data_IF_834256038314
#
_entry.id   IF_834256038314
#
_cell.length_a   1.000
_cell.length_b   1.000
_cell.length_c   1.000
_cell.angle_alpha   90.00
_cell.angle_beta   90.00
_cell.angle_gamma   90.00
#
_symmetry.space_group_name_H-M   'P 1'
#
loop_
_entity.id
_entity.type
_entity.pdbx_description
1 polymer ?
#
# COMPACT_ATOMS: atom_id res chain seq x y z
N UNK A 1 -17.66 6.90 -22.10
CA UNK A 1 -16.43 6.75 -22.55
C UNK A 1 -15.40 5.66 -21.59
N UNK A 2 -15.68 4.55 -21.90
CA UNK A 2 -15.38 3.22 -21.09
C UNK A 2 -13.72 2.74 -21.64
N UNK A 3 -12.84 3.25 -21.81
CA UNK A 3 -11.60 2.37 -22.51
C UNK A 3 -10.24 2.86 -21.85
N UNK A 4 -10.66 2.93 -20.45
CA UNK A 4 -9.39 2.86 -19.31
C UNK A 4 -9.46 1.92 -18.58
N UNK A 5 -10.12 0.32 -18.86
CA UNK A 5 -9.80 -0.27 -17.78
C UNK A 5 -9.07 -1.59 -18.14
N UNK A 6 -8.98 -1.83 -19.80
CA UNK A 6 -8.09 -2.93 -19.99
C UNK A 6 -7.47 -2.47 -20.96
N UNK A 7 -5.94 -2.39 -20.82
CA UNK A 7 -4.58 -2.56 -21.92
C UNK A 7 -3.76 -1.70 -21.51
N UNK A 8 -2.73 -2.77 -20.92
CA UNK A 8 -1.59 -2.42 -20.19
C UNK A 8 -0.58 -1.57 -20.69
N UNK A 9 -0.57 -1.15 -21.76
CA UNK A 9 0.71 -0.29 -22.53
C UNK A 9 -0.53 0.16 -23.65
N UNK A 10 -1.27 1.51 -23.65
CA UNK A 10 -1.08 2.72 -23.69
C UNK A 10 -0.61 3.56 -24.07
N UNK A 11 0.92 3.75 -24.94
CA UNK A 11 1.98 4.53 -25.13
C UNK A 11 1.11 6.55 -25.66
N UNK A 12 2.48 7.30 -25.46
CA UNK A 12 2.17 8.41 -25.56
C UNK A 12 1.71 8.38 -27.12
N UNK A 13 2.58 7.65 -27.70
CA UNK A 13 2.74 7.97 -29.45
C UNK A 13 1.00 7.50 -29.96
N UNK A 14 0.61 6.31 -29.14
CA UNK A 14 -0.62 5.98 -29.11
C UNK A 14 -2.04 7.06 -29.49
N UNK A 15 -1.94 7.53 -28.36
CA UNK A 15 -2.55 8.74 -27.97
C UNK A 15 -2.84 10.00 -29.11
N UNK A 16 -1.40 10.41 -29.23
CA UNK A 16 -1.33 11.66 -29.66
C UNK A 16 -1.52 10.92 -31.58
N UNK A 17 -1.19 10.00 -31.97
CA UNK A 17 -1.95 9.58 -33.33
C UNK A 17 -3.23 9.62 -33.65
N UNK A 18 -4.19 9.41 -32.62
CA UNK A 18 -5.49 9.38 -32.25
C UNK A 18 -5.57 10.62 -32.17
N UNK A 19 -5.24 11.78 -31.11
CA UNK A 19 -5.72 13.02 -31.50
C UNK A 19 -4.92 13.82 -32.81
N UNK A 20 -4.19 13.25 -33.07
CA UNK A 20 -3.74 13.48 -34.15
C UNK A 20 -5.01 13.78 -35.53
N UNK A 21 -5.18 12.36 -35.70
CA UNK A 21 -6.25 12.30 -36.50
C UNK A 21 -7.93 13.00 -36.00
N UNK A 22 -8.51 13.08 -35.20
CA UNK A 22 -9.88 13.51 -34.67
C UNK A 22 -9.91 14.62 -33.92
N UNK A 23 -8.72 15.76 -33.54
CA UNK A 23 -8.56 16.79 -33.24
C UNK A 23 -7.47 17.40 -33.39
N UNK A 24 -6.80 17.48 -34.76
CA UNK A 24 -5.61 18.09 -34.96
C UNK A 24 -4.91 19.36 -34.59
N UNK A 25 -5.89 20.57 -34.83
CA UNK A 25 -5.52 21.74 -34.11
C UNK A 25 -5.77 21.92 -32.47
N UNK A 26 -5.88 20.66 -32.00
CA UNK A 26 -5.31 20.88 -30.50
C UNK A 26 -4.50 19.49 -29.68
N UNK A 27 -4.30 18.50 -31.08
CA UNK A 27 -3.66 16.95 -30.57
C UNK A 27 -2.40 17.64 -29.64
N UNK A 28 -1.64 18.31 -30.11
CA UNK A 28 -0.68 18.44 -28.75
C UNK A 28 -0.97 19.12 -27.41
N UNK A 29 -2.18 20.11 -27.45
CA UNK A 29 -2.07 20.33 -25.63
C UNK A 29 -3.29 19.61 -25.28
N UNK A 30 -3.71 18.40 -25.65
CA UNK A 30 -4.70 17.50 -25.49
C UNK A 30 -3.66 16.02 -24.86
N UNK A 31 -2.79 16.05 -25.87
CA UNK A 31 -1.56 15.04 -25.28
C UNK A 31 -1.07 15.67 -24.15
N UNK A 32 -0.24 16.73 -23.60
CA UNK A 32 0.27 17.38 -23.04
C UNK A 32 -0.83 16.97 -21.25
N UNK A 33 -2.19 17.45 -21.61
CA UNK A 33 -3.13 17.27 -21.13
C UNK A 33 -3.08 15.87 -20.31
N UNK A 34 -3.34 14.96 -20.66
CA UNK A 34 -3.19 13.61 -20.91
C UNK A 34 -2.25 12.85 -19.78
N UNK A 35 -1.02 13.41 -20.65
CA UNK A 35 0.48 12.89 -19.79
C UNK A 35 0.52 13.44 -18.32
N UNK A 36 -0.13 15.13 -18.19
CA UNK A 36 0.33 15.33 -16.61
C UNK A 36 -0.59 14.58 -15.68
N UNK A 37 -1.94 14.27 -16.58
CA UNK A 37 -3.16 13.51 -16.14
C UNK A 37 -2.27 12.15 -15.11
N UNK A 38 -1.88 11.58 -16.28
CA UNK A 38 -1.12 10.22 -16.04
C UNK A 38 0.00 10.57 -15.00
N UNK A 39 0.68 11.52 -15.65
CA UNK A 39 1.91 11.66 -14.07
C UNK A 39 1.35 11.76 -12.94
N UNK A 40 0.25 12.93 -12.68
CA UNK A 40 -0.59 12.63 -11.19
C UNK A 40 -1.21 11.79 -11.02
N UNK A 41 -1.50 10.33 -11.29
CA UNK A 41 -2.12 9.61 -11.15
C UNK A 41 -1.34 8.03 -11.06
N UNK A 42 -0.07 8.26 -11.81
CA UNK A 42 1.21 7.70 -10.65
C UNK A 42 1.34 7.65 -9.65
N UNK A 43 1.97 9.41 -9.32
CA UNK A 43 2.09 9.67 -8.27
C UNK A 43 1.68 9.13 -7.09
N UNK A 44 0.11 9.92 -7.27
CA UNK A 44 -1.17 9.49 -6.11
C UNK A 44 -1.27 7.69 -5.66
N UNK A 45 -0.83 7.05 -6.66
CA UNK A 45 -0.93 5.67 -6.45
C UNK A 45 0.45 5.39 -5.70
N UNK A 46 1.13 5.70 -6.57
CA UNK A 46 2.84 5.66 -5.84
C UNK A 46 2.99 5.59 -4.02
N UNK A 47 2.35 7.06 -4.22
CA UNK A 47 2.30 7.61 -2.72
C UNK A 47 1.57 6.83 -1.57
N UNK A 48 0.19 6.35 -2.32
CA UNK A 48 -0.91 5.59 -1.56
C UNK A 48 -0.17 3.94 -1.12
N UNK A 49 0.36 3.54 -2.52
CA UNK A 49 1.16 2.31 -1.92
C UNK A 49 2.41 2.48 -0.68
N UNK A 50 3.25 3.46 -0.98
CA UNK A 50 4.52 3.75 -0.16
C UNK A 50 3.57 3.78 1.15
N UNK A 51 2.55 4.50 1.78
CA UNK A 51 2.43 4.17 3.07
C UNK A 51 1.41 3.73 3.54
N UNK A 52 0.67 2.40 2.43
CA UNK A 52 0.44 1.42 3.26
C UNK A 52 1.52 0.30 3.38
N UNK A 53 2.28 0.49 2.60
CA UNK A 53 3.72 -0.58 2.27
C UNK A 53 4.48 0.19 4.26
N UNK A 54 4.39 1.30 4.51
CA UNK A 54 5.25 1.81 5.43
C UNK A 54 4.41 1.77 6.82
N UNK A 55 3.31 2.23 6.88
CA UNK A 55 2.10 1.65 7.86
C UNK A 55 2.26 -0.02 8.41
N UNK A 56 2.32 -0.88 7.78
CA UNK A 56 2.42 -1.89 7.44
C UNK A 56 3.80 -2.68 8.59
N UNK A 57 4.86 -2.25 7.52
CA UNK A 57 6.29 -2.56 7.84
C UNK A 57 6.63 -1.80 9.39
N UNK A 58 6.01 -0.76 9.45
CA UNK A 58 6.26 0.12 11.47
C UNK A 58 5.00 -0.73 12.03
N UNK A 59 4.43 -0.99 12.47
CA UNK A 59 3.05 -1.71 12.54
C UNK A 59 4.10 -3.38 13.29
N UNK A 60 4.02 -4.07 12.03
CA UNK A 60 5.05 -5.14 12.36
C UNK A 60 6.47 -5.10 13.05
N UNK A 61 7.12 -4.01 13.22
CA UNK A 61 8.57 -4.12 13.19
C UNK A 61 8.40 -3.68 15.00
N UNK A 62 7.09 -3.05 15.11
CA UNK A 62 6.98 -1.78 16.62
C UNK A 62 6.49 -3.50 17.58
N UNK A 63 5.52 -3.99 16.93
CA UNK A 63 4.73 -4.95 17.81
C UNK A 63 5.86 -6.21 17.82
N UNK A 64 6.65 -6.72 17.01
CA UNK A 64 8.19 -7.65 17.23
C UNK A 64 8.73 -7.05 18.41
N UNK A 65 8.98 -5.55 18.42
CA UNK A 65 9.94 -5.17 19.53
C UNK A 65 9.27 -5.16 21.01
N UNK A 66 7.76 -5.04 20.79
CA UNK A 66 6.88 -4.77 22.04
C UNK A 66 6.78 -6.57 22.66
N UNK A 67 6.71 -7.48 21.57
CA UNK A 67 6.61 -8.93 22.53
C UNK A 67 8.23 -9.02 23.16
N UNK A 68 8.97 -9.12 22.58
CA UNK A 68 10.85 -9.31 22.82
C UNK A 68 10.76 -8.34 24.05
N UNK A 69 10.07 -7.46 24.29
CA UNK A 69 10.39 -6.06 25.71
C UNK A 69 9.70 -6.91 26.27
N UNK A 70 8.40 -7.13 26.28
CA UNK A 70 7.48 -7.50 27.64
C UNK A 70 7.27 -9.50 27.64
N UNK A 71 7.66 -10.04 26.67
CA UNK A 71 7.52 -11.71 27.33
C UNK A 71 8.91 -12.14 26.12
N UNK A 72 9.84 -11.53 26.20
CA UNK A 72 11.22 -11.97 25.62
C UNK A 72 11.54 -12.65 24.39
N UNK A 73 12.74 -12.83 23.90
CA UNK A 73 13.27 -13.15 22.54
C UNK A 73 12.88 -14.23 21.82
N UNK A 74 12.49 -15.37 22.89
CA UNK A 74 11.70 -16.49 22.52
C UNK A 74 10.50 -16.42 21.97
N UNK A 75 9.55 -15.67 22.32
CA UNK A 75 8.12 -15.38 22.23
C UNK A 75 8.14 -14.46 20.83
N UNK A 76 9.19 -13.81 20.55
CA UNK A 76 9.04 -12.90 19.54
C UNK A 76 9.57 -14.18 18.66
N UNK A 77 10.20 -14.58 18.27
CA UNK A 77 10.67 -15.92 17.56
C UNK A 77 9.54 -16.57 17.22
N UNK A 78 8.37 -17.46 17.89
CA UNK A 78 7.83 -18.25 17.56
C UNK A 78 6.54 -17.18 17.33
N UNK A 79 6.61 -15.84 17.58
CA UNK A 79 5.15 -15.21 16.76
C UNK A 79 5.67 -14.86 15.63
N UNK A 80 7.25 -14.61 15.17
CA UNK A 80 7.32 -13.75 14.28
C UNK A 80 6.93 -14.20 12.85
N UNK A 81 6.74 -14.97 12.15
CA UNK A 81 5.78 -15.54 11.06
C UNK A 81 4.69 -15.30 10.93
N UNK A 82 3.48 -15.10 12.17
CA UNK A 82 2.07 -14.77 12.52
C UNK A 82 1.89 -13.54 12.32
N UNK A 83 3.08 -12.61 13.23
CA UNK A 83 3.24 -10.80 12.74
C UNK A 83 3.32 -10.67 11.86
N UNK A 84 4.14 -11.21 10.50
CA UNK A 84 4.68 -10.00 9.71
C UNK A 84 3.71 -10.91 8.19
N UNK A 85 2.81 -11.87 8.26
CA UNK A 85 1.79 -12.62 7.50
C UNK A 85 0.37 -11.67 7.86
N UNK A 86 -0.02 -10.98 9.31
CA UNK A 86 -0.98 -9.95 9.69
C UNK A 86 -1.23 -9.20 8.83
N UNK A 87 -2.52 -8.79 8.65
CA UNK A 87 -3.36 -7.83 8.04
C UNK A 87 -2.64 -6.26 9.02
N UNK A 88 -2.86 -5.43 8.61
CA UNK A 88 -2.36 -3.95 9.11
C UNK A 88 -3.59 -3.85 10.16
N UNK A 89 -4.94 -3.97 10.08
CA UNK A 89 -5.73 -3.62 11.16
C UNK A 89 -5.72 -4.76 12.77
N UNK A 90 -4.81 -6.25 12.10
CA UNK A 90 -4.99 -7.25 13.20
C UNK A 90 -3.71 -6.51 13.81
N UNK A 91 -2.57 -5.99 13.19
CA UNK A 91 -1.25 -5.58 13.71
C UNK A 91 -1.66 -4.47 14.92
N UNK A 92 -2.23 -3.40 14.34
CA UNK A 92 -2.84 -2.34 15.17
C UNK A 92 -3.87 -2.88 16.45
N UNK A 93 -4.38 -3.99 15.87
CA UNK A 93 -5.13 -4.63 17.18
C UNK A 93 -4.29 -5.25 18.21
N UNK A 94 -3.42 -5.74 17.79
CA UNK A 94 -2.54 -6.60 18.89
C UNK A 94 -1.32 -5.73 19.23
N UNK A 95 -1.46 -4.44 18.88
CA UNK A 95 -0.55 -3.85 19.39
C UNK A 95 -1.08 -2.67 20.72
N UNK A 96 -2.26 -2.48 20.55
CA UNK A 96 -3.20 -2.03 21.78
C UNK A 96 -3.16 -3.07 22.63
N UNK A 97 -3.98 -3.91 22.70
CA UNK A 97 -3.64 -5.20 23.58
C UNK A 97 -2.65 -5.36 24.09
N UNK A 98 -1.57 -5.55 23.16
CA UNK A 98 -0.25 -5.81 24.11
C UNK A 98 0.36 -5.17 25.22
N UNK A 99 -0.68 -3.81 25.19
CA UNK A 99 -0.21 -3.03 26.74
C UNK A 99 -0.81 -3.84 27.82
N UNK A 100 -1.84 -4.60 28.01
CA UNK A 100 -2.47 -4.82 29.18
C UNK A 100 -2.34 -6.53 29.70
N UNK A 101 -1.67 -7.20 28.62
CA UNK A 101 -2.17 -8.61 27.97
C UNK A 101 -0.55 -9.34 29.53
N UNK A 102 -0.93 -9.91 30.00
CA UNK A 102 -0.21 -10.38 31.17
C UNK A 102 0.57 -11.69 30.37
N UNK A 103 0.14 -12.25 29.55
CA UNK A 103 0.65 -13.17 28.77
C UNK A 103 0.39 -13.39 27.04
N UNK A 104 1.61 -13.82 26.11
CA UNK A 104 1.75 -14.09 24.74
C UNK A 104 0.33 -14.05 24.42
N UNK A 105 -0.34 -15.15 24.85
CA UNK A 105 -1.53 -15.66 23.99
C UNK A 105 -2.38 -14.48 23.88
N UNK A 106 -3.02 -13.54 25.50
CA UNK A 106 -3.78 -12.61 25.44
C UNK A 106 -3.47 -11.71 24.31
N UNK A 107 -2.40 -11.25 23.83
CA UNK A 107 -1.99 -10.83 22.31
C UNK A 107 -2.91 -11.15 21.32
N UNK A 108 -2.67 -12.68 21.22
CA UNK A 108 -3.42 -13.00 20.28
C UNK A 108 -4.93 -13.25 20.07
N UNK A 109 -5.71 -13.82 21.21
CA UNK A 109 -6.65 -13.39 21.43
C UNK A 109 -7.77 -13.46 20.15
N UNK A 110 -8.86 -14.31 20.01
CA UNK A 110 -9.61 -14.10 19.23
C UNK A 110 -11.11 -13.40 19.91
N UNK A 111 -11.56 -12.14 19.62
CA UNK A 111 -12.31 -12.44 20.40
C UNK A 111 -14.00 -13.09 20.23
#
# INVERSE_FOLDING_TARGET
MYIARVYSYIQEKDVRQALEQTRPDRAEELVMTVAEEWIKRGEKRGEKRGQKRGSHQTATKTLLRQIERKFGAEAKEASRARVERAALGELEMWLDRILDAERIEDVFAED
#
